data_IF_077085914307
#
_entry.id   IF_077085914307
#
_cell.length_a   1.000
_cell.length_b   1.000
_cell.length_c   1.000
_cell.angle_alpha   90.00
_cell.angle_beta   90.00
_cell.angle_gamma   90.00
#
_symmetry.space_group_name_H-M   'P 1'
#
loop_
_entity.id
_entity.type
_entity.pdbx_description
1 polymer ?
#
# COMPACT_ATOMS: atom_id res chain seq x y z
N UNK A 1 -12.23 17.24 7.84
CA UNK A 1 -11.82 16.74 9.13
C UNK A 1 -10.29 16.65 8.95
N UNK A 2 -9.24 16.62 9.93
CA UNK A 2 -8.38 16.50 10.12
C UNK A 2 -7.75 14.93 10.12
N UNK A 3 -6.77 14.69 9.86
CA UNK A 3 -5.84 13.32 10.08
C UNK A 3 -4.79 13.14 9.27
N UNK A 4 -4.48 11.60 9.95
CA UNK A 4 -2.81 11.40 9.72
C UNK A 4 -2.87 11.02 8.50
N UNK A 5 -2.12 10.99 7.51
CA UNK A 5 -1.78 10.76 5.76
C UNK A 5 -0.23 10.53 5.91
N UNK A 6 0.02 9.17 4.90
CA UNK A 6 1.40 9.07 4.66
C UNK A 6 0.99 8.95 3.46
N UNK A 7 2.05 9.22 2.44
CA UNK A 7 2.75 9.23 1.00
C UNK A 7 3.89 7.86 0.66
N UNK A 8 3.18 6.87 0.10
CA UNK A 8 4.21 6.02 -0.17
C UNK A 8 4.25 5.80 -1.38
N UNK A 9 5.58 5.32 -2.15
CA UNK A 9 5.40 4.76 -3.75
C UNK A 9 5.52 2.73 -3.55
N UNK A 10 4.80 2.52 -4.27
CA UNK A 10 4.59 0.92 -4.07
C UNK A 10 4.97 0.51 -6.01
N UNK A 11 6.18 -0.51 -5.59
CA UNK A 11 6.10 -1.36 -6.71
C UNK A 11 6.27 -3.09 -6.78
N UNK A 12 5.79 -3.37 -7.61
CA UNK A 12 5.95 -5.05 -7.60
C UNK A 12 7.75 -5.04 -8.36
N UNK A 13 7.85 -6.48 -7.57
CA UNK A 13 9.00 -6.79 -7.96
C UNK A 13 8.77 -8.21 -8.94
N UNK A 14 9.55 -7.28 -10.25
CA UNK A 14 9.39 -8.87 -11.15
C UNK A 14 9.75 -10.23 -10.76
N UNK A 15 9.23 -11.05 -10.80
CA UNK A 15 9.15 -12.17 -10.30
C UNK A 15 9.44 -13.06 -11.72
N UNK A 16 10.75 -14.29 -11.75
CA UNK A 16 10.66 -14.54 -13.18
C UNK A 16 10.37 -16.26 -12.28
N UNK A 17 9.21 -16.32 -14.05
CA UNK A 17 8.69 -17.57 -13.86
C UNK A 17 7.10 -17.60 -13.29
N UNK A 18 6.08 -18.32 -13.70
CA UNK A 18 4.71 -18.65 -13.39
C UNK A 18 4.30 -18.81 -12.02
N UNK A 19 5.19 -18.10 -11.25
CA UNK A 19 5.25 -18.48 -9.72
C UNK A 19 4.27 -18.31 -9.08
N UNK A 20 3.15 -18.05 -8.07
CA UNK A 20 1.71 -17.67 -7.94
C UNK A 20 2.37 -16.79 -6.69
N UNK A 21 3.86 -16.11 -6.68
CA UNK A 21 4.58 -15.54 -5.65
C UNK A 21 4.48 -14.07 -6.43
N UNK A 22 4.09 -12.92 -4.92
CA UNK A 22 5.47 -11.70 -6.25
C UNK A 22 5.35 -10.51 -5.35
N UNK A 23 5.90 -9.91 -5.08
CA UNK A 23 6.26 -8.97 -3.71
C UNK A 23 6.02 -7.57 -4.04
N UNK A 24 5.67 -6.66 -3.39
CA UNK A 24 5.11 -5.52 -3.04
C UNK A 24 6.13 -4.56 -2.27
N UNK A 25 6.70 -4.24 -3.03
CA UNK A 25 7.87 -3.15 -2.12
C UNK A 25 6.74 -1.88 -1.77
N UNK A 26 6.76 -1.38 -0.63
CA UNK A 26 6.17 0.04 -0.10
C UNK A 26 7.32 0.92 0.31
N UNK A 27 7.49 2.27 0.02
CA UNK A 27 8.57 3.01 0.39
C UNK A 27 7.37 4.39 0.52
N UNK A 28 7.83 4.37 2.18
CA UNK A 28 7.49 5.75 2.54
C UNK A 28 8.07 7.08 2.06
N UNK A 29 7.39 7.91 1.61
CA UNK A 29 7.79 9.32 1.25
C UNK A 29 7.94 10.10 1.85
N UNK A 30 6.86 10.34 2.42
CA UNK A 30 6.06 11.73 3.29
C UNK A 30 5.09 11.38 4.12
N UNK A 31 4.95 11.96 5.19
CA UNK A 31 4.35 11.59 6.18
C UNK A 31 3.94 12.96 6.97
N UNK A 32 2.34 12.75 7.76
CA UNK A 32 2.39 14.15 8.16
C UNK A 32 0.26 14.55 8.49
N UNK A 33 -0.01 15.78 8.47
CA UNK A 33 -1.44 16.46 8.82
C UNK A 33 -2.26 16.12 7.25
N UNK A 34 -2.94 15.96 7.19
CA UNK A 34 -4.19 16.18 6.38
C UNK A 34 -5.08 17.11 7.12
N UNK A 35 -5.27 18.17 6.57
CA UNK A 35 -6.27 19.28 7.32
C UNK A 35 -7.90 19.24 6.14
N UNK A 36 -8.61 19.85 6.63
CA UNK A 36 -9.49 20.46 5.86
C UNK A 36 -9.40 20.36 4.67
N UNK A 37 -10.56 20.79 3.48
CA UNK A 37 -10.89 21.13 2.50
C UNK A 37 -11.54 22.31 2.66
N UNK A 38 -10.54 23.22 1.59
CA UNK A 38 -10.97 25.14 1.70
C UNK A 38 -10.79 25.00 -0.15
N UNK A 39 -12.00 25.45 -0.18
CA UNK A 39 -12.37 25.44 -2.05
C UNK A 39 -12.06 24.20 -2.24
N UNK A 40 -11.76 24.28 -3.28
CA UNK A 40 -10.65 23.62 -4.08
C UNK A 40 -9.39 22.63 -3.84
N UNK A 41 -8.73 23.08 -2.68
CA UNK A 41 -7.57 22.54 -2.39
C UNK A 41 -7.75 21.67 -0.79
N UNK A 42 -7.07 20.86 -0.59
CA UNK A 42 -6.86 20.29 0.44
C UNK A 42 -5.78 20.93 1.64
N UNK A 43 -5.39 21.60 2.47
CA UNK A 43 -4.96 21.86 3.08
C UNK A 43 -3.53 20.27 3.64
N UNK A 44 -2.31 20.17 3.72
CA UNK A 44 -1.57 19.67 4.04
C UNK A 44 -0.73 20.11 4.34
N UNK A 45 0.08 19.29 5.30
CA UNK A 45 1.26 19.53 5.97
C UNK A 45 1.94 18.24 6.31
N UNK A 46 2.82 17.37 4.67
CA UNK A 46 3.43 16.41 4.93
C UNK A 46 4.97 16.92 4.78
N UNK A 47 5.91 16.16 5.79
CA UNK A 47 7.22 16.19 5.68
C UNK A 47 7.61 14.82 5.08
N UNK A 48 8.97 14.97 4.47
CA UNK A 48 9.98 14.11 3.93
C UNK A 48 10.15 12.50 4.89
N UNK A 49 10.09 11.34 5.35
CA UNK A 49 10.00 10.65 5.84
C UNK A 49 11.54 9.75 5.61
N UNK A 50 12.31 9.61 6.25
CA UNK A 50 13.47 8.96 6.41
C UNK A 50 13.27 7.34 6.81
N UNK A 51 12.54 6.15 5.81
CA UNK A 51 12.46 5.33 6.27
C UNK A 51 14.01 4.43 6.18
N UNK A 52 14.58 3.82 7.55
CA UNK A 52 15.57 3.20 8.07
C UNK A 52 15.42 1.83 7.72
N UNK A 53 14.31 1.59 7.74
CA UNK A 53 14.43 -0.12 7.01
C UNK A 53 13.21 -0.37 5.93
N UNK A 54 14.02 -1.51 5.22
CA UNK A 54 13.08 -1.87 3.77
C UNK A 54 11.73 -2.12 4.33
N UNK A 55 10.25 -1.92 3.85
CA UNK A 55 8.78 -2.02 3.96
C UNK A 55 8.59 -2.77 2.64
N UNK A 56 8.10 -4.10 3.07
CA UNK A 56 7.51 -4.69 1.91
C UNK A 56 6.33 -5.92 2.37
N UNK A 57 5.52 -6.40 1.05
CA UNK A 57 4.76 -7.64 1.75
C UNK A 57 4.78 -8.35 0.64
N UNK A 58 5.51 -9.58 1.09
CA UNK A 58 5.56 -10.52 -0.03
C UNK A 58 3.87 -11.49 -0.08
N UNK A 59 3.19 -11.43 -1.22
CA UNK A 59 1.95 -11.89 -1.42
C UNK A 59 2.20 -13.87 -2.05
N UNK A 60 1.85 -14.50 -1.48
CA UNK A 60 1.24 -15.86 -2.45
C UNK A 60 -0.09 -16.20 -2.67
N UNK A 61 -0.77 -16.07 -3.63
CA UNK A 61 -1.70 -16.51 -4.18
C UNK A 61 -2.37 -17.68 -4.86
N UNK A 62 -3.00 -18.45 -3.38
CA UNK A 62 -3.59 -19.41 -3.65
C UNK A 62 -4.16 -19.88 -3.92
N UNK A 63 -5.69 -19.21 -4.47
CA UNK A 63 -6.94 -19.24 -5.60
C UNK A 63 -7.57 -17.58 -5.63
N UNK A 64 -8.26 -17.68 -6.31
CA UNK A 64 -9.25 -16.82 -6.58
C UNK A 64 -9.55 -15.45 -5.34
N UNK A 65 -9.88 -16.38 -4.41
CA UNK A 65 -10.23 -15.65 -2.85
C UNK A 65 -9.18 -15.47 -2.17
N UNK A 66 -8.42 -16.23 -1.94
CA UNK A 66 -7.80 -16.46 -0.76
C UNK A 66 -5.90 -15.56 -0.92
N UNK A 67 -5.55 -14.75 -0.25
CA UNK A 67 -3.96 -14.63 -0.53
C UNK A 67 -3.48 -14.90 1.12
N UNK A 68 -2.23 -15.33 0.86
CA UNK A 68 -1.31 -15.48 1.72
C UNK A 68 -0.50 -14.36 2.03
N UNK A 69 -0.24 -13.70 3.16
CA UNK A 69 0.90 -12.40 2.70
C UNK A 69 1.95 -12.19 4.08
N UNK A 70 3.21 -12.17 3.86
CA UNK A 70 3.97 -12.04 5.17
C UNK A 70 4.58 -10.57 5.20
N UNK A 71 4.92 -9.93 5.85
CA UNK A 71 5.04 -8.66 5.87
C UNK A 71 6.43 -8.85 6.11
N UNK A 72 7.16 -7.41 6.28
CA UNK A 72 8.72 -7.66 6.75
C UNK A 72 9.18 -7.50 7.66
N UNK A 73 7.99 -7.48 8.95
CA UNK A 73 8.56 -7.72 9.95
C UNK A 73 8.35 -9.20 10.98
N UNK A 74 7.84 -9.93 9.52
CA UNK A 74 6.98 -11.51 9.96
C UNK A 74 5.81 -11.78 10.25
N UNK A 75 5.05 -10.49 10.23
CA UNK A 75 3.47 -10.69 10.12
C UNK A 75 3.12 -11.53 9.23
N UNK A 76 1.86 -12.72 9.46
CA UNK A 76 1.33 -13.34 8.36
C UNK A 76 -0.08 -12.31 8.35
N UNK A 77 -0.90 -12.74 7.26
CA UNK A 77 -2.23 -11.97 7.12
C UNK A 77 -1.99 -13.12 5.91
N UNK A 78 -3.81 -13.42 6.54
CA UNK A 78 -4.69 -14.15 5.08
C UNK A 78 -5.80 -12.79 4.78
N UNK A 79 -5.64 -12.80 3.22
CA UNK A 79 -6.52 -12.38 3.35
C UNK A 79 -7.38 -12.34 2.05
N UNK A 80 -8.55 -12.00 2.58
CA UNK A 80 -10.09 -12.43 1.40
C UNK A 80 -9.84 -11.31 0.30
N UNK A 81 -10.60 -11.59 -1.17
CA UNK A 81 -10.71 -10.85 -2.17
C UNK A 81 -11.94 -10.03 -1.64
N UNK A 82 -11.62 -8.58 -1.86
CA UNK A 82 -12.97 -8.04 -2.03
C UNK A 82 -13.71 -7.76 -3.15
N UNK A 83 -14.73 -8.21 -3.40
CA UNK A 83 -15.40 -8.12 -4.58
C UNK A 83 -16.20 -6.76 -4.60
N UNK A 84 -16.08 -6.37 -3.54
CA UNK A 84 -17.03 -4.99 -3.47
C UNK A 84 -15.95 -3.69 -4.23
N UNK A 85 -14.55 -3.97 -4.08
CA UNK A 85 -13.63 -2.95 -4.64
C UNK A 85 -13.62 -3.49 -6.47
N UNK A 86 -13.47 -1.82 -6.90
CA UNK A 86 -13.24 -1.78 -8.03
C UNK A 86 -11.84 -1.37 -8.31
N UNK A 87 -10.90 -1.73 -9.24
CA UNK A 87 -9.71 -1.23 -9.30
C UNK A 87 -9.60 0.26 -9.78
N UNK A 88 -10.55 0.33 -10.96
CA UNK A 88 -10.87 1.79 -11.30
C UNK A 88 -11.53 2.62 -10.32
N UNK A 89 -11.81 2.53 -9.62
CA UNK A 89 -11.81 3.45 -8.32
C UNK A 89 -10.87 3.59 -7.47
N UNK A 90 -9.97 2.77 -7.31
CA UNK A 90 -8.39 2.78 -6.76
C UNK A 90 -7.47 3.76 -7.48
N UNK A 91 -7.51 3.77 -8.49
CA UNK A 91 -6.58 4.21 -8.93
C UNK A 91 -6.57 5.92 -10.02
N UNK A 92 -7.58 6.09 -9.62
CA UNK A 92 -8.11 7.78 -9.76
C UNK A 92 -8.16 8.31 -9.10
N UNK A 93 -7.62 8.32 -7.32
CA UNK A 93 -7.95 8.92 -6.13
C UNK A 93 -6.37 10.23 -6.58
#
# INVERSE_FOLDING_TARGET
MAGIAVEAAISVTPTAEATPHQRVEVRFQRGGWLGPSLAQRRLQWLRSVSQSFPAWLDITVLDADLRICRGNAGTLFALLRRTDLMLDELLLA
#
